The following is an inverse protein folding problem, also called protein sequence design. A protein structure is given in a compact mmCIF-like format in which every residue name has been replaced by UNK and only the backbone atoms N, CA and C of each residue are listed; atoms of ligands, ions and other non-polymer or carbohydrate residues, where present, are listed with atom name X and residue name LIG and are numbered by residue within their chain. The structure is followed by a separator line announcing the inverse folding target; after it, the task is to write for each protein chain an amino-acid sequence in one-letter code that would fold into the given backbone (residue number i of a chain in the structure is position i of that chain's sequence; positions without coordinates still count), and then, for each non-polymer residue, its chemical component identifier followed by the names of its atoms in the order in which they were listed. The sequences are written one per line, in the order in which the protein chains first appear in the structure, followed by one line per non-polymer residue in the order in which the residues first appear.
data_IF_409759712529
#
_entry.id   IF_409759712529
#
_cell.length_a   1.000
_cell.length_b   1.000
_cell.length_c   1.000
_cell.angle_alpha   90.00
_cell.angle_beta   90.00
_cell.angle_gamma   90.00
#
_symmetry.space_group_name_H-M   'P 1'
#
loop_
_entity.id
_entity.type
_entity.pdbx_description
1 polymer ?
#
# COMPACT_ATOMS: atom_id res chain seq x y z
N UNK A 1 -7.69 -67.06 -15.70
CA UNK A 1 -8.39 -65.69 -15.69
C UNK A 1 -7.58 -65.02 -14.21
N UNK A 2 -7.45 -64.09 -14.11
CA UNK A 2 -6.85 -63.32 -12.90
C UNK A 2 -8.02 -62.39 -12.00
N UNK A 3 -8.66 -62.63 -11.38
CA UNK A 3 -9.82 -62.23 -10.46
C UNK A 3 -8.96 -60.96 -10.22
N UNK A 4 -9.17 -59.76 -10.27
CA UNK A 4 -9.43 -58.51 -9.96
C UNK A 4 -10.13 -58.26 -8.99
N UNK A 5 -10.12 -57.96 -7.93
CA UNK A 5 -10.19 -58.06 -6.31
C UNK A 5 -10.42 -56.42 -6.45
N UNK A 6 -11.39 -55.63 -7.21
CA UNK A 6 -11.71 -54.37 -6.88
C UNK A 6 -12.23 -54.29 -5.08
N UNK A 7 -11.13 -53.52 -4.65
CA UNK A 7 -11.32 -53.03 -3.26
C UNK A 7 -12.01 -51.91 -3.22
N UNK A 8 -13.28 -51.90 -3.25
CA UNK A 8 -13.50 -50.45 -3.02
C UNK A 8 -13.41 -49.64 -1.95
N UNK A 9 -13.45 -48.39 -1.84
CA UNK A 9 -13.40 -47.46 -0.58
C UNK A 9 -14.12 -47.95 0.69
N UNK A 10 -13.40 -47.94 1.90
CA UNK A 10 -14.64 -48.05 2.96
C UNK A 10 -14.92 -46.38 3.55
N UNK A 11 -16.22 -46.91 4.40
CA UNK A 11 -16.40 -45.53 4.82
C UNK A 11 -15.78 -45.15 6.48
N UNK A 12 -15.10 -46.23 6.81
CA UNK A 12 -14.24 -46.19 7.59
C UNK A 12 -12.97 -44.95 6.86
N UNK A 13 -12.04 -45.77 6.14
CA UNK A 13 -11.20 -44.87 6.00
C UNK A 13 -11.65 -43.51 5.17
N UNK A 14 -12.82 -42.95 4.77
CA UNK A 14 -12.85 -41.47 4.45
C UNK A 14 -13.41 -40.95 5.30
N UNK A 15 -13.85 -41.47 6.71
CA UNK A 15 -14.13 -40.53 8.08
C UNK A 15 -12.79 -40.25 8.65
N UNK A 16 -11.42 -41.49 8.21
CA UNK A 16 -10.72 -40.86 9.56
C UNK A 16 -9.56 -39.66 8.39
N UNK A 17 -9.78 -40.07 7.08
CA UNK A 17 -9.46 -39.06 6.23
C UNK A 17 -9.83 -37.65 6.47
N UNK A 18 -11.19 -37.48 6.27
CA UNK A 18 -11.77 -35.71 6.57
C UNK A 18 -11.50 -35.71 8.35
N UNK A 19 -11.42 -36.32 9.35
CA UNK A 19 -11.17 -35.63 10.57
C UNK A 19 -9.60 -35.69 10.27
N UNK A 20 -8.85 -36.13 10.10
CA UNK A 20 -7.22 -35.52 10.18
C UNK A 20 -7.00 -34.28 9.37
N UNK A 21 -7.94 -34.15 8.34
CA UNK A 21 -7.88 -32.81 7.42
C UNK A 21 -8.51 -31.87 8.27
N UNK A 22 -9.46 -31.81 8.86
CA UNK A 22 -10.49 -31.14 9.91
C UNK A 22 -9.59 -30.42 10.76
N UNK A 23 -8.47 -31.57 11.12
CA UNK A 23 -7.69 -31.08 12.48
C UNK A 23 -6.36 -29.99 11.57
N UNK A 24 -6.45 -30.04 10.69
CA UNK A 24 -5.06 -29.26 10.10
C UNK A 24 -5.66 -28.33 9.72
N UNK A 25 -6.73 -27.71 8.56
CA UNK A 25 -7.20 -27.11 8.34
C UNK A 25 -7.69 -25.65 9.32
N UNK A 26 -8.19 -26.59 10.83
CA UNK A 26 -8.44 -25.78 12.34
C UNK A 26 -7.33 -24.99 12.57
N UNK A 27 -5.79 -25.53 12.33
CA UNK A 27 -4.70 -24.89 12.84
C UNK A 27 -4.34 -24.28 11.32
N UNK A 28 -4.78 -24.14 10.07
CA UNK A 28 -3.72 -23.66 9.12
C UNK A 28 -4.63 -22.27 8.75
N UNK A 29 -5.82 -22.19 8.66
CA UNK A 29 -6.71 -21.14 8.70
C UNK A 29 -6.20 -20.16 9.49
N UNK A 30 -6.19 -19.65 10.44
CA UNK A 30 -5.68 -18.56 11.05
C UNK A 30 -4.13 -18.27 10.77
N UNK A 31 -3.84 -19.42 11.29
CA UNK A 31 -1.87 -18.91 10.67
C UNK A 31 -2.05 -18.23 9.55
N UNK A 32 -2.22 -18.78 8.14
CA UNK A 32 -2.65 -18.48 6.82
C UNK A 32 -3.26 -17.10 6.47
N UNK A 33 -4.17 -16.71 7.79
CA UNK A 33 -5.08 -15.50 7.36
C UNK A 33 -4.12 -14.21 7.70
N UNK A 34 -3.14 -14.64 9.07
CA UNK A 34 -2.37 -13.24 9.56
C UNK A 34 -1.00 -12.97 8.50
N UNK A 35 -0.18 -14.36 7.90
CA UNK A 35 0.28 -14.19 6.74
C UNK A 35 0.02 -13.57 5.45
N UNK A 36 -0.84 -13.87 4.90
CA UNK A 36 -1.70 -13.01 4.18
C UNK A 36 -2.27 -11.68 4.31
N UNK A 37 -2.48 -11.10 6.06
CA UNK A 37 -2.52 -9.55 6.08
C UNK A 37 -1.39 -8.84 6.08
N UNK A 38 0.08 -9.82 6.32
CA UNK A 38 1.49 -9.05 6.61
C UNK A 38 1.86 -9.29 5.01
N UNK A 39 1.74 -9.67 4.16
CA UNK A 39 1.74 -9.74 2.65
C UNK A 39 1.33 -8.66 1.89
N UNK A 40 -0.05 -8.35 2.35
CA UNK A 40 -0.89 -7.03 2.19
C UNK A 40 -0.26 -5.64 2.87
N UNK A 41 0.01 -5.57 3.89
CA UNK A 41 0.80 -4.85 4.70
C UNK A 41 2.12 -4.64 3.99
N UNK A 42 3.32 -5.68 3.91
CA UNK A 42 4.23 -4.91 3.00
C UNK A 42 4.19 -4.89 1.70
N UNK A 43 3.16 -5.14 0.93
CA UNK A 43 3.05 -4.48 -0.66
C UNK A 43 2.64 -3.13 -0.60
N UNK A 44 1.80 -2.51 0.86
CA UNK A 44 1.61 -1.48 1.08
C UNK A 44 2.24 -0.31 1.49
N UNK A 45 3.75 -0.84 1.82
CA UNK A 45 5.02 -0.15 2.42
C UNK A 45 5.66 0.12 1.51
N UNK A 46 5.83 -1.22 0.46
CA UNK A 46 6.32 -0.73 -0.89
C UNK A 46 6.06 0.17 -1.43
N UNK A 47 4.60 -0.28 -1.90
CA UNK A 47 4.11 1.26 -2.52
C UNK A 47 4.46 3.11 -2.57
N UNK A 48 4.42 2.93 -0.48
CA UNK A 48 4.54 3.89 0.26
C UNK A 48 5.82 4.52 0.10
N UNK A 49 6.64 3.86 -0.07
CA UNK A 49 8.64 3.43 -0.79
C UNK A 49 8.51 4.55 -1.85
N UNK A 50 7.99 3.67 -2.58
CA UNK A 50 8.07 3.92 -4.50
C UNK A 50 7.37 5.74 -4.28
N UNK A 51 6.37 5.37 -3.92
CA UNK A 51 5.61 7.25 -3.73
C UNK A 51 6.57 8.13 -3.05
N UNK A 52 7.65 8.00 -2.20
CA UNK A 52 8.50 8.49 -1.45
C UNK A 52 9.53 9.13 -2.41
N UNK A 53 9.85 7.84 -3.11
CA UNK A 53 11.25 7.98 -4.19
C UNK A 53 11.04 8.67 -5.20
N UNK A 54 9.75 8.71 -5.55
CA UNK A 54 9.17 9.65 -7.01
C UNK A 54 8.67 10.91 -6.75
N UNK A 55 8.09 11.37 -5.56
CA UNK A 55 8.62 12.65 -4.79
C UNK A 55 9.68 13.35 -4.58
N UNK A 56 10.83 12.00 -4.24
CA UNK A 56 12.33 13.10 -3.92
C UNK A 56 12.78 13.19 -5.10
N UNK A 57 12.71 12.03 -6.18
CA UNK A 57 13.37 12.53 -7.81
C UNK A 57 12.68 13.85 -8.08
N UNK A 58 10.94 14.12 -7.98
CA UNK A 58 10.55 15.56 -8.89
C UNK A 58 10.87 16.31 -7.92
N UNK A 59 11.47 16.69 -6.33
CA UNK A 59 12.00 17.59 -5.67
C UNK A 59 13.04 18.29 -6.08
N UNK A 60 14.36 17.29 -6.19
CA UNK A 60 15.34 17.29 -6.48
C UNK A 60 15.55 17.82 -8.11
N UNK A 61 14.95 17.48 -8.93
CA UNK A 61 14.62 17.90 -10.78
C UNK A 61 13.27 18.19 -10.62
N UNK A 62 12.37 19.46 -10.64
CA UNK A 62 11.38 19.81 -11.07
C UNK A 62 10.94 19.84 -12.31
N UNK A 63 10.43 19.16 -13.44
CA UNK A 63 10.18 19.43 -14.43
C UNK A 63 9.13 20.70 -14.97
N UNK A 64 9.95 22.13 -14.86
CA UNK A 64 8.99 23.95 -14.66
C UNK A 64 8.13 24.15 -15.79
N UNK A 65 8.93 22.87 -16.99
CA UNK A 65 7.65 23.31 -18.55
C UNK A 65 6.45 22.76 -17.99
N UNK A 66 5.85 22.26 -16.98
CA UNK A 66 5.19 21.40 -16.63
C UNK A 66 4.59 22.48 -15.65
N UNK A 67 5.24 23.58 -15.02
CA UNK A 67 4.21 24.36 -14.08
C UNK A 67 3.49 25.03 -14.61
N UNK A 68 1.86 25.66 -14.00
CA UNK A 68 0.93 26.37 -14.21
C UNK A 68 1.23 27.05 -12.80
N UNK A 69 -0.19 27.88 -13.40
CA UNK A 69 -0.23 29.25 -12.29
C UNK A 69 0.02 28.94 -10.89
N UNK A 70 -0.32 27.98 -10.23
CA UNK A 70 0.28 27.51 -8.80
C UNK A 70 0.95 26.19 -8.45
N UNK A 71 1.24 25.61 -9.26
CA UNK A 71 1.73 24.03 -9.40
C UNK A 71 2.06 23.48 -10.61
N UNK A 72 3.03 22.38 -10.48
CA UNK A 72 3.14 21.56 -11.74
C UNK A 72 2.12 20.18 -11.68
N UNK A 73 1.86 19.95 -12.03
CA UNK A 73 0.72 18.74 -12.51
C UNK A 73 1.59 17.52 -13.61
N UNK A 74 1.54 16.15 -13.05
CA UNK A 74 2.52 15.17 -14.14
C UNK A 74 1.27 14.11 -13.98
N UNK A 75 1.26 13.81 -15.27
CA UNK A 75 -0.27 13.16 -15.81
C UNK A 75 0.68 11.89 -16.25
N UNK A 76 -0.23 10.74 -16.24
CA UNK A 76 0.05 9.47 -17.22
C UNK A 76 -0.18 9.57 -18.89
N UNK A 77 0.39 8.45 -19.26
CA UNK A 77 -0.56 8.52 -21.21
C UNK A 77 -2.30 8.13 -21.22
N UNK A 78 -2.31 8.29 -20.16
CA UNK A 78 -4.08 8.34 -19.83
C UNK A 78 -4.64 9.44 -19.67
N UNK A 79 -3.81 10.67 -18.76
CA UNK A 79 -4.26 11.85 -18.54
C UNK A 79 -4.83 11.75 -17.13
N UNK A 80 -4.39 10.93 -16.53
CA UNK A 80 -4.72 10.86 -15.37
C UNK A 80 -3.99 11.40 -14.51
N UNK A 81 -3.74 12.34 -13.19
CA UNK A 81 -2.92 12.97 -12.74
C UNK A 81 -1.85 11.84 -11.52
N UNK A 82 -0.73 11.86 -11.54
CA UNK A 82 0.21 11.20 -10.96
C UNK A 82 0.43 11.76 -9.83
N UNK A 83 0.84 13.02 -10.27
CA UNK A 83 1.86 13.80 -8.97
C UNK A 83 1.46 15.45 -8.84
N UNK A 84 1.08 15.59 -8.25
CA UNK A 84 1.26 17.78 -8.22
C UNK A 84 2.63 17.98 -7.42
N UNK A 85 2.79 18.94 -7.51
CA UNK A 85 4.09 19.89 -6.66
C UNK A 85 3.32 21.54 -6.32
N UNK A 86 3.24 21.53 -5.28
CA UNK A 86 3.36 23.09 -5.57
C UNK A 86 4.12 23.67 -4.59
N UNK A 87 4.11 25.11 -4.75
CA UNK A 87 5.02 26.04 -5.02
C UNK A 87 4.47 27.13 -3.68
N UNK A 88 5.21 27.86 -3.02
CA UNK A 88 4.81 28.67 -2.62
C UNK A 88 4.30 30.21 -2.72
N UNK A 89 4.87 30.51 -4.03
CA UNK A 89 4.36 31.63 -5.04
C UNK A 89 4.28 30.87 -6.51
N UNK A 90 3.44 31.50 -7.33
CA UNK A 90 3.38 31.53 -8.82
C UNK A 90 5.02 31.83 -9.30
N UNK A 91 5.91 32.82 -8.03
CA UNK A 91 7.13 33.22 -9.09
C UNK A 91 8.26 32.53 -8.06
N UNK A 92 8.03 31.89 -7.04
CA UNK A 92 8.64 30.89 -6.38
C UNK A 92 8.95 29.77 -7.16
N UNK A 93 9.91 29.10 -6.59
CA UNK A 93 10.66 27.96 -7.26
C UNK A 93 10.88 26.97 -5.69
N UNK A 94 10.21 27.46 -4.94
CA UNK A 94 10.31 26.62 -3.36
C UNK A 94 9.29 25.98 -3.30
N UNK A 95 9.54 24.76 -3.30
CA UNK A 95 8.35 24.00 -3.03
C UNK A 95 7.90 23.36 -1.50
N UNK A 96 6.61 23.82 -1.47
CA UNK A 96 6.06 23.27 0.17
C UNK A 96 5.49 22.33 -0.43
N UNK A 97 4.93 21.80 -1.15
CA UNK A 97 4.14 19.85 -1.10
C UNK A 97 4.17 19.21 -2.20
N UNK A 98 4.57 18.00 -2.32
CA UNK A 98 4.12 16.93 -3.31
C UNK A 98 3.35 16.02 -2.88
N UNK A 99 2.20 15.63 -3.88
CA UNK A 99 1.15 14.71 -3.88
C UNK A 99 1.34 13.94 -4.89
N UNK A 100 1.66 12.91 -4.45
CA UNK A 100 1.30 11.53 -5.49
C UNK A 100 0.01 10.85 -5.61
N UNK A 101 -0.47 10.57 -6.28
CA UNK A 101 -1.63 10.46 -6.40
C UNK A 101 -1.78 8.30 -7.26
N UNK A 102 -2.89 7.38 -6.57
CA UNK A 102 -3.06 6.45 -6.88
C UNK A 102 -2.69 5.83 -6.01
N UNK A 103 -2.08 6.03 -4.87
CA UNK A 103 -1.17 5.01 -4.42
C UNK A 103 -1.74 3.92 -3.78
N UNK A 104 -1.55 2.42 -4.25
CA UNK A 104 -2.33 1.30 -3.70
C UNK A 104 -2.03 1.11 -2.00
N UNK A 105 -3.16 0.51 -1.76
CA UNK A 105 -3.10 0.44 -0.05
C UNK A 105 -4.03 -0.79 0.13
N UNK A 106 -3.18 -2.00 0.83
CA UNK A 106 -4.17 -2.79 0.47
C UNK A 106 -4.15 -3.95 1.78
N UNK A 107 -3.89 -3.22 3.03
CA UNK A 107 -3.81 -2.98 4.30
C UNK A 107 -5.29 -2.87 5.27
N UNK A 108 -5.78 -3.72 6.08
CA UNK A 108 -7.07 -3.69 6.76
C UNK A 108 -7.17 -3.28 7.98
N UNK A 109 -5.56 -2.69 8.89
CA UNK A 109 -5.45 -2.86 9.96
C UNK A 109 -4.70 -0.97 10.14
N UNK A 110 -5.11 -0.06 10.49
CA UNK A 110 -4.58 1.23 10.83
C UNK A 110 -3.20 1.14 11.83
N UNK A 111 -2.87 0.23 12.04
CA UNK A 111 -1.65 -0.69 13.28
C UNK A 111 -0.01 -0.75 12.49
N UNK A 112 0.60 0.40 11.89
CA UNK A 112 1.68 0.48 11.42
C UNK A 112 2.33 -0.60 10.33
N UNK A 113 1.21 -1.30 10.08
CA UNK A 113 1.26 -1.87 9.10
C UNK A 113 2.13 -3.48 9.40
N UNK A 114 1.69 -3.96 10.44
CA UNK A 114 2.52 -4.92 11.66
C UNK A 114 3.49 -4.45 11.67
N UNK A 115 3.91 -3.27 11.96
CA UNK A 115 5.10 -3.09 12.25
C UNK A 115 5.77 -2.58 10.90
N UNK A 116 5.92 -3.11 9.94
CA UNK A 116 6.67 -2.94 8.80
C UNK A 116 7.10 -1.42 8.52
N UNK A 117 6.01 -0.67 9.23
CA UNK A 117 5.68 0.97 8.54
C UNK A 117 6.82 1.46 9.26
N UNK A 118 7.49 1.16 10.44
CA UNK A 118 8.89 1.65 10.63
C UNK A 118 9.78 2.19 10.13
N UNK A 119 10.01 1.52 9.08
CA UNK A 119 10.83 1.07 8.22
C UNK A 119 11.06 2.02 6.56
N UNK A 120 10.09 2.57 6.94
CA UNK A 120 9.76 4.04 6.31
C UNK A 120 10.71 4.86 6.25
N UNK A 121 11.47 6.00 5.31
CA UNK A 121 12.19 6.80 5.69
C UNK A 121 11.56 8.21 6.48
N UNK A 122 10.33 8.86 5.78
CA UNK A 122 9.57 9.36 6.35
C UNK A 122 8.55 8.82 7.81
N UNK A 123 8.76 7.63 8.51
CA UNK A 123 7.48 7.18 9.06
C UNK A 123 7.37 7.89 10.46
N UNK A 124 8.38 8.80 10.69
CA UNK A 124 8.48 10.05 11.91
C UNK A 124 7.45 10.97 11.77
N UNK A 125 7.38 11.37 10.43
CA UNK A 125 6.67 12.83 9.96
C UNK A 125 4.95 12.49 9.43
N UNK A 126 4.47 11.10 9.38
CA UNK A 126 3.31 11.26 9.33
C UNK A 126 2.83 11.55 10.88
N UNK A 127 1.61 12.42 10.22
CA UNK A 127 0.50 13.00 10.44
C UNK A 127 -0.70 12.79 10.84
N UNK A 128 -1.21 11.67 9.93
CA UNK A 128 -2.69 10.76 9.47
C UNK A 128 -2.73 9.43 8.68
N UNK A 129 -2.87 8.64 9.73
CA UNK A 129 -2.91 7.25 8.92
C UNK A 129 -4.41 7.48 7.97
N UNK A 130 -4.41 6.75 6.75
CA UNK A 130 -6.21 7.53 6.11
C UNK A 130 -6.81 5.97 6.95
N UNK A 131 -7.95 6.80 7.95
CA UNK A 131 -8.76 5.35 8.45
C UNK A 131 -9.10 4.56 7.82
N UNK A 132 -8.16 3.44 8.07
CA UNK A 132 -8.95 2.25 7.61
C UNK A 132 -9.89 2.45 6.22
N UNK A 133 -9.44 1.79 5.37
CA UNK A 133 -10.03 1.12 4.00
C UNK A 133 -10.78 -0.07 4.06
N UNK A 134 -11.60 0.68 4.93
CA UNK A 134 -13.04 -0.24 5.74
C UNK A 134 -13.56 -2.17 5.11
N UNK A 135 -12.63 -2.44 4.93
CA UNK A 135 -13.33 -4.35 4.63
C UNK A 135 -11.99 -4.64 4.47
N UNK A 136 -12.29 -6.28 4.82
CA UNK A 136 -11.21 -6.91 4.39
C UNK A 136 -11.72 -7.53 3.09
N UNK A 137 -10.01 -7.01 2.27
CA UNK A 137 -10.05 -7.06 0.82
C UNK A 137 -10.65 -6.05 -0.07
N UNK A 138 -10.72 -4.68 0.53
CA UNK A 138 -10.75 -3.43 0.00
C UNK A 138 -9.84 -2.64 -0.28
N UNK A 139 -8.74 -2.93 -1.71
CA UNK A 139 -7.78 -2.00 -1.85
C UNK A 139 -8.53 -0.67 -2.02
N UNK A 140 -7.73 0.30 -1.67
CA UNK A 140 -7.95 1.45 -1.46
C UNK A 140 -6.55 2.47 -2.30
N UNK A 141 -7.57 3.66 -3.46
CA UNK A 141 -6.13 3.90 -3.85
C UNK A 141 -6.15 5.60 -2.60
N UNK A 142 -4.55 6.28 -1.99
CA UNK A 142 -4.08 7.00 -1.49
C UNK A 142 -3.64 7.97 -2.46
N UNK A 143 -3.94 9.09 -1.97
CA UNK A 143 -2.90 10.06 -2.22
C UNK A 143 -2.35 10.50 -1.29
N UNK A 144 -0.66 10.62 -1.34
CA UNK A 144 0.34 10.78 -0.80
C UNK A 144 0.72 11.93 -0.47
N UNK A 145 0.74 13.15 0.91
CA UNK A 145 1.04 14.62 0.70
C UNK A 145 2.89 14.63 1.18
N UNK A 146 3.54 14.89 0.91
CA UNK A 146 4.82 14.94 1.91
C UNK A 146 4.67 16.45 1.57
N UNK A 147 5.10 17.64 2.71
CA UNK A 147 5.57 18.72 3.43
C UNK A 147 6.71 18.98 3.57
N UNK A 148 7.80 20.19 2.60
CA UNK A 148 8.65 20.55 2.97
C UNK A 148 8.85 21.87 3.35
N UNK A 149 9.66 21.84 4.30
CA UNK A 149 10.32 23.04 4.59
C UNK A 149 11.12 23.73 3.98
N UNK A 150 11.35 25.07 4.11
CA UNK A 150 12.42 25.85 3.54
C UNK A 150 14.06 25.05 3.19
N UNK A 151 14.55 24.24 4.26
CA UNK A 151 15.50 23.77 4.02
C UNK A 151 15.43 21.82 3.41
N UNK A 152 14.66 21.95 2.64
CA UNK A 152 14.14 20.16 1.40
C UNK A 152 13.99 19.12 2.96
N UNK A 153 13.33 19.45 4.15
CA UNK A 153 13.24 18.43 5.10
C UNK A 153 12.03 18.18 4.80
N UNK A 154 11.24 16.30 5.01
CA UNK A 154 9.64 16.79 4.92
C UNK A 154 9.48 17.01 6.52
N UNK A 155 8.73 18.03 6.50
CA UNK A 155 8.20 18.28 7.99
C UNK A 155 6.78 17.68 8.39
N UNK A 156 6.10 17.41 7.75
CA UNK A 156 4.18 16.47 7.59
C UNK A 156 4.51 15.44 6.04
N UNK A 157 4.00 14.36 6.54
CA UNK A 157 3.41 13.17 5.61
C UNK A 157 1.66 12.98 6.34
N UNK A 158 0.60 13.04 5.28
CA UNK A 158 -0.76 12.74 4.81
C UNK A 158 -0.60 12.03 3.97
N UNK A 159 -1.78 10.63 4.44
CA UNK A 159 -2.23 10.03 3.42
C UNK A 159 -3.93 10.06 3.56
N UNK A 160 -4.39 10.61 2.43
CA UNK A 160 -5.72 10.97 2.35
C UNK A 160 -6.35 9.69 1.07
N UNK A 161 -7.93 9.01 1.58
CA UNK A 161 -8.66 8.53 0.55
C UNK A 161 -8.55 9.17 -0.95
N UNK A 162 -8.13 8.45 -1.76
CA UNK A 162 -8.75 8.94 -3.08
C UNK A 162 -9.99 8.30 -3.23
N UNK A 163 -11.11 8.94 -3.51
CA UNK A 163 -12.71 8.53 -4.39
C UNK A 163 -12.79 8.73 -5.66
#
# INVERSE_FOLDING_TARGET
MRKEENKGFTLAELLIVVAIIGVLVAISIPIFSKQLEKARDATSVANLRSAYAEAMAEYLNPDLSLKKRKGLVIKDSNGNITMSVNFESETSSTITSIVVYNVDIESKKSNNWSGLGNNLPFYSTFKTFPQSHGDPGKSGKVKVTFTYDEDGNITETRLTDQS
#
